data_IF_735126499272
#
_entry.id   IF_735126499272
#
_cell.length_a   1.000
_cell.length_b   1.000
_cell.length_c   1.000
_cell.angle_alpha   90.00
_cell.angle_beta   90.00
_cell.angle_gamma   90.00
#
_symmetry.space_group_name_H-M   'P 1'
#
loop_
_entity.id
_entity.type
_entity.pdbx_description
1 polymer ?
#
# COMPACT_ATOMS: atom_id res chain seq x y z
N UNK A 1 51.26 -29.82 -45.37
CA UNK A 1 49.25 -29.84 -45.75
C UNK A 1 49.28 -30.29 -43.89
N UNK A 2 48.94 -29.48 -43.12
CA UNK A 2 48.75 -29.31 -41.58
C UNK A 2 47.11 -29.75 -40.95
N UNK A 3 47.41 -30.97 -40.57
CA UNK A 3 46.44 -31.69 -40.27
C UNK A 3 45.23 -30.88 -39.77
N UNK A 4 44.09 -30.96 -39.66
CA UNK A 4 43.24 -29.96 -38.97
C UNK A 4 43.02 -30.22 -37.41
N UNK A 5 43.20 -31.87 -36.94
CA UNK A 5 44.05 -31.65 -35.43
C UNK A 5 44.68 -30.86 -34.85
N UNK A 6 45.91 -30.63 -35.68
CA UNK A 6 47.11 -30.09 -35.35
C UNK A 6 46.62 -28.36 -35.03
N UNK A 7 45.98 -28.08 -35.92
CA UNK A 7 44.77 -26.28 -35.70
C UNK A 7 43.78 -25.98 -34.85
N UNK A 8 42.98 -27.66 -34.24
CA UNK A 8 42.34 -27.41 -33.22
C UNK A 8 43.26 -27.17 -32.12
N UNK A 9 44.02 -27.93 -31.69
CA UNK A 9 44.81 -27.99 -30.70
C UNK A 9 45.60 -27.37 -30.09
N UNK A 10 46.63 -25.71 -31.18
CA UNK A 10 46.79 -24.97 -31.59
C UNK A 10 46.20 -23.95 -30.82
N UNK A 11 45.12 -24.11 -31.48
CA UNK A 11 43.63 -23.01 -30.97
C UNK A 11 43.65 -23.18 -29.84
N UNK A 12 43.24 -23.81 -28.93
CA UNK A 12 42.76 -24.63 -28.12
C UNK A 12 43.67 -24.63 -26.97
N UNK A 13 45.20 -24.57 -27.02
CA UNK A 13 46.21 -24.08 -26.30
C UNK A 13 46.61 -22.61 -26.01
N UNK A 14 45.68 -21.87 -27.11
CA UNK A 14 45.99 -20.22 -27.54
C UNK A 14 44.81 -19.75 -26.59
N UNK A 15 43.62 -20.77 -26.54
CA UNK A 15 42.65 -20.48 -25.81
C UNK A 15 42.73 -20.85 -24.40
N UNK A 16 43.43 -21.29 -23.96
CA UNK A 16 43.58 -22.23 -22.45
C UNK A 16 42.58 -22.62 -22.16
N UNK A 17 42.02 -23.75 -23.61
CA UNK A 17 40.55 -24.74 -23.27
C UNK A 17 41.00 -25.97 -23.71
N UNK A 18 40.95 -27.29 -22.57
CA UNK A 18 41.22 -28.64 -22.68
C UNK A 18 40.24 -29.23 -23.96
N UNK A 19 41.37 -29.37 -25.40
CA UNK A 19 40.77 -30.52 -26.32
C UNK A 19 40.87 -31.78 -25.40
N UNK A 20 39.65 -32.45 -25.04
CA UNK A 20 39.67 -34.07 -25.08
C UNK A 20 39.24 -34.47 -26.17
N UNK A 21 40.15 -35.77 -26.43
CA UNK A 21 39.90 -36.28 -27.86
C UNK A 21 38.77 -37.14 -28.15
N UNK A 22 38.05 -37.77 -26.31
CA UNK A 22 36.84 -38.37 -26.11
C UNK A 22 35.54 -37.83 -26.11
N UNK A 23 35.60 -36.08 -26.58
CA UNK A 23 34.43 -35.33 -26.58
C UNK A 23 33.39 -35.99 -27.63
N UNK A 24 31.89 -36.32 -27.20
CA UNK A 24 31.46 -37.35 -27.71
C UNK A 24 31.24 -36.35 -28.94
N UNK A 25 31.01 -36.06 -30.23
CA UNK A 25 29.90 -35.03 -31.38
C UNK A 25 28.91 -34.86 -30.75
N UNK A 26 28.83 -33.97 -30.90
CA UNK A 26 27.07 -33.16 -30.07
C UNK A 26 26.56 -32.24 -31.27
N UNK A 27 25.75 -32.88 -32.28
CA UNK A 27 25.38 -32.42 -33.52
C UNK A 27 24.88 -31.02 -33.33
N UNK A 28 25.07 -30.04 -33.93
CA UNK A 28 24.51 -29.19 -34.35
C UNK A 28 22.83 -28.67 -33.78
N UNK A 29 22.30 -29.37 -34.38
CA UNK A 29 20.65 -29.20 -33.59
C UNK A 29 20.59 -29.34 -32.23
N UNK A 30 21.11 -30.24 -31.30
CA UNK A 30 21.27 -30.35 -29.84
C UNK A 30 21.77 -29.39 -29.42
N UNK A 31 22.88 -29.24 -29.90
CA UNK A 31 23.92 -27.60 -29.59
C UNK A 31 23.19 -26.58 -29.45
N UNK A 32 22.25 -26.16 -30.33
CA UNK A 32 21.93 -25.24 -31.22
C UNK A 32 20.31 -25.20 -29.50
N UNK A 33 19.47 -26.38 -29.56
CA UNK A 33 18.55 -26.59 -28.95
C UNK A 33 19.56 -26.39 -27.31
N UNK A 34 20.17 -26.77 -26.57
CA UNK A 34 20.77 -26.58 -25.17
C UNK A 34 20.99 -25.44 -25.37
N UNK A 35 21.59 -24.32 -26.35
CA UNK A 35 21.93 -23.14 -26.02
C UNK A 35 20.40 -22.23 -25.83
N UNK A 36 19.57 -22.32 -26.28
CA UNK A 36 17.88 -21.91 -26.73
C UNK A 36 17.51 -21.86 -25.74
N UNK A 37 17.33 -23.12 -24.74
CA UNK A 37 17.50 -23.45 -23.69
C UNK A 37 17.83 -22.93 -22.47
N UNK A 38 19.02 -23.00 -22.54
CA UNK A 38 20.06 -21.98 -21.18
C UNK A 38 19.58 -20.49 -21.88
N UNK A 39 19.65 -20.03 -22.68
CA UNK A 39 18.67 -18.59 -23.26
C UNK A 39 17.50 -17.79 -22.34
N UNK A 40 16.99 -18.87 -22.99
CA UNK A 40 15.48 -18.90 -22.09
C UNK A 40 15.57 -19.11 -20.78
N UNK A 41 16.29 -20.34 -20.35
CA UNK A 41 16.30 -20.07 -18.84
C UNK A 41 16.60 -19.01 -18.32
N UNK A 42 17.89 -18.10 -18.56
CA UNK A 42 18.83 -16.88 -18.48
C UNK A 42 17.74 -15.94 -18.33
N UNK A 43 17.15 -15.83 -19.55
CA UNK A 43 15.59 -15.02 -19.33
C UNK A 43 14.90 -14.68 -18.87
N UNK A 44 14.36 -16.20 -18.17
CA UNK A 44 13.40 -16.31 -17.47
C UNK A 44 13.77 -15.50 -15.80
N UNK A 45 15.43 -16.00 -15.40
CA UNK A 45 15.51 -15.91 -14.12
C UNK A 45 16.38 -14.37 -13.97
N UNK A 46 16.18 -13.68 -15.03
CA UNK A 46 16.48 -12.22 -15.37
C UNK A 46 15.56 -11.37 -14.93
N UNK A 47 14.14 -11.80 -15.62
CA UNK A 47 12.46 -11.79 -15.57
C UNK A 47 12.18 -11.33 -14.00
N UNK A 48 12.76 -12.82 -13.57
CA UNK A 48 11.84 -13.09 -12.04
C UNK A 48 12.90 -12.43 -10.73
N UNK A 49 14.09 -11.94 -11.29
CA UNK A 49 15.45 -11.09 -10.46
C UNK A 49 15.04 -9.62 -10.57
N UNK A 50 14.37 -8.98 -11.99
CA UNK A 50 13.98 -7.85 -12.08
C UNK A 50 12.41 -7.56 -11.55
N UNK A 51 11.37 -8.41 -11.45
CA UNK A 51 9.90 -8.07 -10.67
C UNK A 51 10.67 -8.21 -9.24
N UNK A 52 10.87 -9.18 -8.66
CA UNK A 52 11.19 -9.31 -7.14
C UNK A 52 12.18 -7.48 -6.79
N UNK A 53 12.92 -7.32 -7.43
CA UNK A 53 13.44 -6.07 -7.29
C UNK A 53 12.95 -4.54 -7.25
N UNK A 54 11.88 -5.13 -8.27
CA UNK A 54 10.75 -3.54 -8.13
C UNK A 54 9.68 -3.86 -7.14
N UNK A 55 8.79 -5.22 -7.11
CA UNK A 55 8.04 -5.73 -5.63
C UNK A 55 8.86 -4.69 -4.05
N UNK A 56 9.68 -4.99 -4.08
CA UNK A 56 10.62 -4.74 -3.38
C UNK A 56 10.82 -3.24 -3.30
N UNK A 57 11.07 -2.60 -4.07
CA UNK A 57 11.38 -0.89 -4.42
C UNK A 57 9.87 -0.30 -3.92
N UNK A 58 9.15 -0.99 -4.21
CA UNK A 58 7.39 -0.84 -4.18
C UNK A 58 6.97 -0.48 -2.84
N UNK A 59 7.24 -1.74 -2.03
CA UNK A 59 7.24 -2.09 -0.42
C UNK A 59 7.89 -1.06 0.16
N UNK A 60 8.94 -0.68 -0.39
CA UNK A 60 9.67 -0.15 0.60
C UNK A 60 9.01 1.75 0.97
N UNK A 61 8.78 1.76 -0.27
CA UNK A 61 7.98 3.09 -0.12
C UNK A 61 6.24 3.32 0.31
N UNK A 62 5.68 2.25 0.72
CA UNK A 62 4.28 1.63 0.74
C UNK A 62 3.90 2.38 2.34
N UNK A 63 4.56 2.22 3.58
CA UNK A 63 4.49 2.57 4.44
C UNK A 63 3.34 1.48 4.94
N UNK A 64 3.70 0.51 4.51
CA UNK A 64 2.59 -1.01 5.22
C UNK A 64 3.15 -1.37 5.63
N UNK A 65 2.24 -1.80 6.76
CA UNK A 65 2.64 -3.08 8.14
C UNK A 65 2.82 -4.45 7.41
N UNK A 66 3.63 -5.26 7.46
CA UNK A 66 4.09 -6.35 6.66
C UNK A 66 3.38 -7.46 7.31
N UNK A 67 2.55 -7.45 8.84
CA UNK A 67 1.76 -8.64 9.00
C UNK A 67 0.05 -8.21 8.76
N UNK A 68 0.04 -7.11 7.67
CA UNK A 68 -1.78 -7.16 7.17
C UNK A 68 -1.95 -7.56 5.97
N UNK A 69 -1.70 -9.30 5.92
CA UNK A 69 -1.77 -10.00 4.85
C UNK A 69 -2.98 -10.90 5.35
N UNK A 70 -3.61 -11.28 4.23
CA UNK A 70 -5.02 -12.20 4.42
C UNK A 70 -4.83 -13.63 4.65
N UNK A 71 -3.18 -13.92 4.68
CA UNK A 71 -2.83 -14.93 5.90
C UNK A 71 -3.33 -14.81 7.25
N UNK A 72 -2.86 -13.63 7.70
CA UNK A 72 -3.19 -13.57 9.36
C UNK A 72 -4.36 -12.61 9.58
N UNK A 73 -5.36 -12.76 8.24
CA UNK A 73 -6.77 -12.67 8.57
C UNK A 73 -7.36 -13.39 9.50
N UNK A 74 -8.56 -13.06 10.33
CA UNK A 74 -9.13 -14.41 11.14
C UNK A 74 -10.75 -13.77 10.05
N UNK A 75 -10.94 -14.62 9.70
CA UNK A 75 -12.69 -14.65 9.05
C UNK A 75 -13.95 -15.37 10.08
N UNK A 76 -14.33 -14.46 11.10
CA UNK A 76 -15.21 -15.25 11.72
C UNK A 76 -16.56 -14.24 12.19
N UNK A 77 -16.62 -13.15 10.96
CA UNK A 77 -17.44 -12.79 11.04
C UNK A 77 -17.94 -12.43 9.57
N UNK A 78 -20.00 -12.31 9.21
CA UNK A 78 -20.38 -12.24 8.02
C UNK A 78 -19.74 -10.93 7.14
N UNK A 79 -19.24 -9.59 7.95
CA UNK A 79 -18.98 -8.51 7.58
C UNK A 79 -17.77 -8.40 7.50
N UNK A 80 -16.72 -9.72 7.74
CA UNK A 80 -15.15 -9.58 7.26
C UNK A 80 -15.22 -10.49 5.57
N UNK A 81 -15.97 -11.34 6.14
CA UNK A 81 -16.06 -12.20 4.92
C UNK A 81 -16.59 -11.83 3.77
N UNK A 82 -17.94 -11.01 3.73
CA UNK A 82 -18.19 -9.90 2.85
C UNK A 82 -17.01 -9.21 2.78
N UNK A 83 -16.17 -8.27 3.17
CA UNK A 83 -15.17 -7.50 2.87
C UNK A 83 -14.19 -8.55 2.30
N UNK A 84 -13.72 -9.36 3.04
CA UNK A 84 -12.91 -10.40 2.13
C UNK A 84 -13.20 -10.85 0.37
N UNK A 85 -14.26 -11.16 0.42
CA UNK A 85 -15.46 -11.85 -1.55
C UNK A 85 -15.28 -10.14 -1.70
N UNK A 86 -15.37 -8.89 -1.08
CA UNK A 86 -15.21 -7.69 -2.52
C UNK A 86 -13.48 -7.22 -2.57
N UNK A 87 -13.08 -7.65 -1.47
CA UNK A 87 -11.36 -7.76 -1.89
C UNK A 87 -10.70 -8.26 -2.68
N UNK A 88 -10.92 -9.60 -2.66
CA UNK A 88 -10.76 -10.28 -3.70
C UNK A 88 -11.06 -9.86 -4.92
N UNK A 89 -12.23 -9.75 -5.45
CA UNK A 89 -13.24 -9.33 -6.67
C UNK A 89 -12.65 -8.06 -6.90
N UNK A 90 -12.19 -7.47 -6.17
CA UNK A 90 -11.12 -5.61 -6.56
C UNK A 90 -10.20 -6.44 -6.70
N UNK A 91 -9.35 -7.25 -6.22
CA UNK A 91 -7.90 -7.55 -6.65
C UNK A 91 -8.14 -8.75 -8.34
N UNK A 92 -9.15 -9.24 -8.55
CA UNK A 92 -9.40 -10.16 -9.38
C UNK A 92 -9.68 -8.97 -10.72
N UNK A 93 -10.02 -8.41 -10.04
CA UNK A 93 -10.52 -7.39 -11.91
C UNK A 93 -9.22 -6.81 -11.96
N UNK A 94 -8.05 -6.45 -11.47
CA UNK A 94 -6.54 -6.08 -11.98
C UNK A 94 -6.38 -7.08 -12.98
N UNK A 95 -6.56 -8.50 -13.24
CA UNK A 95 -6.48 -8.87 -14.33
C UNK A 95 -6.38 -8.80 -15.86
N UNK A 96 -7.92 -7.72 -15.64
CA UNK A 96 -8.10 -7.54 -16.83
C UNK A 96 -7.59 -5.87 -17.29
N UNK A 97 -6.64 -5.69 -18.60
CA UNK A 97 -5.66 -4.70 -18.58
C UNK A 97 -6.87 -3.95 -18.74
N UNK A 98 -7.60 -3.48 -19.28
CA UNK A 98 -8.70 -2.56 -19.79
C UNK A 98 -9.88 -2.31 -18.70
N UNK A 99 -10.23 -2.78 -17.34
CA UNK A 99 -10.52 -2.54 -16.45
C UNK A 99 -9.53 -1.59 -15.46
N UNK A 100 -8.36 -1.67 -15.61
CA UNK A 100 -6.83 -0.88 -14.81
C UNK A 100 -7.10 0.25 -15.55
N UNK A 101 -7.41 0.40 -17.01
CA UNK A 101 -7.19 1.65 -17.69
C UNK A 101 -8.42 2.41 -17.94
N UNK A 102 -9.81 1.86 -17.10
CA UNK A 102 -10.54 2.99 -17.89
C UNK A 102 -11.31 3.47 -16.75
N UNK A 103 -11.15 2.43 -15.24
CA UNK A 103 -11.90 2.87 -14.17
C UNK A 103 -11.06 3.77 -13.25
N UNK A 104 -11.89 4.52 -12.55
CA UNK A 104 -11.39 5.13 -11.13
C UNK A 104 -12.16 4.43 -9.79
N UNK A 105 -11.21 3.36 -9.28
CA UNK A 105 -12.37 2.86 -8.07
C UNK A 105 -12.08 3.15 -6.92
N UNK A 106 -13.15 3.57 -6.06
CA UNK A 106 -12.82 3.82 -4.90
C UNK A 106 -13.25 2.69 -3.77
N UNK A 107 -12.59 1.98 -3.10
CA UNK A 107 -13.14 1.55 -2.17
C UNK A 107 -13.31 1.92 -0.58
N UNK A 108 -14.28 1.84 0.23
CA UNK A 108 -14.81 3.01 1.14
C UNK A 108 -15.22 2.35 2.24
N UNK A 109 -14.04 1.71 3.04
CA UNK A 109 -14.44 0.68 4.93
C UNK A 109 -14.91 1.47 6.09
N UNK A 110 -16.03 1.61 6.17
CA UNK A 110 -16.72 2.12 7.45
C UNK A 110 -17.33 1.71 9.02
N UNK A 111 -17.11 1.74 9.82
CA UNK A 111 -18.00 1.30 11.01
C UNK A 111 -16.95 0.58 12.21
N UNK A 112 -16.92 0.06 12.78
CA UNK A 112 -16.40 0.46 13.85
C UNK A 112 -14.84 0.03 14.12
N UNK A 113 -14.77 0.42 15.39
CA UNK A 113 -13.14 0.53 16.06
C UNK A 113 -13.06 -1.03 15.60
N UNK A 114 -11.17 -1.38 15.51
CA UNK A 114 -10.96 -2.73 16.03
C UNK A 114 -11.40 -3.68 15.08
N UNK A 115 -12.21 -3.76 14.08
CA UNK A 115 -12.71 -4.71 13.12
C UNK A 115 -11.70 -5.12 12.07
N UNK A 116 -10.87 -4.71 11.71
CA UNK A 116 -10.14 -5.13 10.79
C UNK A 116 -9.65 -4.24 9.91
N UNK A 117 -10.35 -2.96 9.43
CA UNK A 117 -10.63 -2.75 8.53
C UNK A 117 -8.98 -1.95 7.70
N UNK A 118 -8.14 -1.44 8.46
CA UNK A 118 -6.60 -1.30 7.99
C UNK A 118 -5.93 -2.52 7.47
N UNK A 119 -6.43 -4.04 8.08
CA UNK A 119 -5.63 -4.82 8.19
C UNK A 119 -6.30 -5.23 6.80
N UNK A 120 -7.53 -5.31 5.82
CA UNK A 120 -7.74 -5.59 4.94
C UNK A 120 -7.12 -4.86 3.65
N UNK A 121 -7.30 -3.71 3.88
CA UNK A 121 -6.62 -2.27 3.27
C UNK A 121 -5.41 -2.91 2.72
N UNK A 122 -4.48 -2.90 4.37
CA UNK A 122 -3.07 -3.83 3.81
C UNK A 122 -2.78 -5.07 2.88
N UNK A 123 -3.96 -5.73 3.31
CA UNK A 123 -3.91 -7.39 2.51
C UNK A 123 -4.15 -7.14 1.41
N UNK A 124 -5.19 -6.07 0.61
CA UNK A 124 -5.28 -6.01 -0.79
C UNK A 124 -3.98 -5.27 -1.49
N UNK A 125 -3.59 -4.49 -0.57
CA UNK A 125 -2.34 -3.39 -1.37
C UNK A 125 -0.99 -4.52 -1.64
N UNK A 126 -1.01 -5.43 -0.47
CA UNK A 126 0.04 -6.37 -0.59
C UNK A 126 -0.30 -7.68 -1.81
N UNK A 127 -1.12 -7.90 -2.00
CA UNK A 127 -1.67 -8.79 -2.89
C UNK A 127 -1.40 -7.84 -4.37
N UNK A 128 -1.56 -6.57 -4.43
CA UNK A 128 -1.57 -5.88 -5.74
C UNK A 128 -0.36 -5.28 -5.89
N UNK A 129 0.47 -5.11 -5.40
CA UNK A 129 2.07 -5.28 -5.37
C UNK A 129 2.45 -6.35 -6.00
N UNK A 130 2.39 -7.51 -5.03
CA UNK A 130 3.11 -8.93 -5.33
C UNK A 130 2.68 -9.29 -6.85
N UNK A 131 1.74 -9.06 -6.88
CA UNK A 131 0.81 -9.75 -8.23
C UNK A 131 1.16 -8.93 -9.31
N UNK A 132 0.83 -7.55 -9.14
CA UNK A 132 0.64 -6.78 -10.32
C UNK A 132 1.40 -5.41 -10.83
N UNK A 133 2.33 -5.57 -9.47
CA UNK A 133 3.14 -4.74 -9.14
C UNK A 133 3.02 -3.10 -9.18
N UNK A 134 1.66 -2.72 -8.44
CA UNK A 134 0.96 -1.85 -9.10
C UNK A 134 1.61 -0.89 -7.30
N UNK A 135 1.76 0.41 -7.51
CA UNK A 135 2.72 1.04 -6.36
C UNK A 135 1.62 1.89 -5.70
N UNK A 136 1.62 1.37 -4.50
CA UNK A 136 0.93 1.75 -3.05
C UNK A 136 1.41 2.56 -2.33
N UNK A 137 0.54 3.68 -1.48
CA UNK A 137 1.07 4.70 -0.85
C UNK A 137 -0.22 4.48 -0.01
N UNK A 138 0.57 4.39 1.79
CA UNK A 138 -0.33 3.91 3.01
C UNK A 138 0.13 5.41 3.48
N UNK A 139 -1.34 6.17 3.96
CA UNK A 139 -1.00 7.46 4.74
C UNK A 139 -2.23 7.48 6.04
N UNK A 140 -2.09 8.35 7.24
CA UNK A 140 -3.54 8.78 7.97
C UNK A 140 -3.55 10.34 7.23
N UNK A 141 -5.02 10.40 6.84
CA UNK A 141 -5.41 11.66 6.61
C UNK A 141 -4.89 13.01 7.62
N UNK A 142 -4.68 13.03 8.73
CA UNK A 142 -4.36 13.65 9.74
C UNK A 142 -3.03 14.30 9.75
N UNK A 143 -1.95 13.17 9.16
CA UNK A 143 -0.43 13.03 9.43
C UNK A 143 -0.58 14.47 8.02
N UNK A 144 -1.10 14.13 7.12
CA UNK A 144 -1.32 14.58 5.70
C UNK A 144 -1.75 16.47 6.03
N UNK A 145 -2.41 16.48 6.79
CA UNK A 145 -3.00 17.71 6.80
C UNK A 145 -2.22 18.30 7.58
N UNK A 146 -1.46 17.51 8.78
CA UNK A 146 -0.64 18.26 9.59
C UNK A 146 0.25 18.93 9.03
N UNK A 147 1.18 17.92 8.02
CA UNK A 147 2.53 18.33 6.96
C UNK A 147 2.06 19.44 5.78
N UNK A 148 0.93 19.54 5.27
CA UNK A 148 0.33 20.97 4.73
C UNK A 148 0.44 21.72 5.64
N UNK A 149 -0.14 21.79 6.96
CA UNK A 149 -0.33 23.22 7.70
C UNK A 149 1.38 23.38 8.09
N UNK A 150 2.21 23.01 8.37
CA UNK A 150 3.65 23.00 8.80
C UNK A 150 4.13 23.64 7.49
N UNK A 151 3.56 23.31 6.10
CA UNK A 151 4.34 24.02 5.04
C UNK A 151 3.96 25.36 4.67
N UNK A 152 2.78 25.76 4.88
CA UNK A 152 2.09 26.52 5.20
C UNK A 152 2.36 28.09 6.35
N UNK A 153 3.67 27.57 7.03
CA UNK A 153 3.67 28.36 8.40
C UNK A 153 4.95 29.34 7.94
N UNK A 154 4.92 30.39 7.90
CA UNK A 154 5.70 31.65 7.84
C UNK A 154 7.40 31.20 8.10
N UNK A 155 7.22 30.80 9.39
CA UNK A 155 8.76 30.19 9.68
C UNK A 155 9.31 29.06 9.24
N UNK A 156 8.43 28.19 8.39
CA UNK A 156 9.03 27.00 7.92
C UNK A 156 10.45 27.14 7.13
N UNK A 157 11.69 26.52 7.39
CA UNK A 157 12.94 26.76 6.58
C UNK A 157 12.32 26.31 5.07
N UNK A 158 12.95 27.07 4.28
CA UNK A 158 12.82 27.07 2.63
C UNK A 158 12.61 25.41 1.75
N UNK A 159 12.79 24.55 3.08
CA UNK A 159 12.48 22.97 2.50
C UNK A 159 10.95 22.01 2.94
N UNK A 160 10.49 23.22 3.70
CA UNK A 160 9.31 22.51 3.89
C UNK A 160 8.23 22.93 2.68
N UNK A 161 8.28 23.75 2.08
CA UNK A 161 7.50 23.65 1.44
C UNK A 161 7.68 22.72 0.00
N UNK A 162 8.82 22.76 -0.19
CA UNK A 162 9.82 21.90 -1.52
C UNK A 162 8.99 19.96 -0.91
N UNK A 163 8.93 19.32 0.05
CA UNK A 163 8.82 18.41 0.89
C UNK A 163 7.17 18.37 0.24
N UNK A 164 6.15 18.84 1.16
CA UNK A 164 5.43 19.11 0.87
C UNK A 164 4.80 18.92 -0.83
N UNK A 165 5.20 19.87 -1.52
CA UNK A 165 5.42 19.56 -2.94
C UNK A 165 5.71 18.07 -3.45
N UNK A 166 6.54 17.46 -3.15
CA UNK A 166 7.14 15.93 -3.48
C UNK A 166 5.73 15.20 -2.37
N UNK A 167 5.76 14.88 -1.36
CA UNK A 167 4.77 14.47 -0.56
C UNK A 167 3.62 14.20 -1.64
N UNK A 168 2.79 15.44 -2.09
CA UNK A 168 2.08 16.08 -2.97
C UNK A 168 1.90 15.55 -4.47
N UNK A 169 3.06 15.31 -5.56
CA UNK A 169 3.13 14.56 -6.33
C UNK A 169 3.07 12.97 -5.73
N UNK A 170 3.49 12.56 -4.80
CA UNK A 170 3.90 10.99 -4.78
C UNK A 170 2.10 10.68 -4.21
N UNK A 171 1.74 11.63 -3.77
CA UNK A 171 -0.46 11.20 -3.49
C UNK A 171 -0.77 11.15 -4.96
N UNK A 172 -0.63 12.10 -5.97
CA UNK A 172 -0.62 11.48 -7.24
C UNK A 172 -0.18 10.61 -8.08
N UNK A 173 0.59 10.49 -8.36
CA UNK A 173 2.13 9.39 -9.14
C UNK A 173 1.52 8.26 -8.76
N UNK A 174 1.00 7.62 -7.36
CA UNK A 174 0.80 6.48 -6.80
C UNK A 174 -0.60 5.67 -7.61
N UNK A 175 -0.75 4.35 -7.97
CA UNK A 175 -1.75 3.76 -8.56
C UNK A 175 -2.39 3.51 -7.69
N UNK A 176 -2.22 3.25 -6.16
CA UNK A 176 -3.07 2.92 -4.93
C UNK A 176 -3.01 3.87 -4.08
N UNK A 177 -3.89 4.75 -3.86
CA UNK A 177 -3.88 5.79 -2.36
C UNK A 177 -4.63 4.95 -1.24
N UNK A 178 -4.04 4.65 -0.06
CA UNK A 178 -4.70 4.15 0.95
C UNK A 178 -4.50 5.36 2.02
N UNK A 179 -5.95 5.89 2.26
CA UNK A 179 -6.37 6.78 3.48
C UNK A 179 -6.72 6.01 4.46
N UNK A 180 -6.14 5.79 5.55
CA UNK A 180 -6.34 5.63 6.93
C UNK A 180 -6.99 7.04 8.00
N UNK A 181 -7.68 6.73 9.05
CA UNK A 181 -8.62 7.47 10.09
C UNK A 181 -9.18 8.93 9.15
N UNK A 182 -10.35 8.32 8.17
CA UNK A 182 -10.43 9.62 7.16
C UNK A 182 -11.33 10.28 8.07
N UNK A 183 -11.28 11.57 8.56
CA UNK A 183 -11.87 12.67 9.37
C UNK A 183 -12.26 11.86 10.60
N UNK A 184 -11.81 10.74 11.74
CA UNK A 184 -12.21 10.05 12.82
C UNK A 184 -11.93 11.19 13.97
N UNK A 185 -11.33 12.19 13.93
CA UNK A 185 -11.49 12.94 15.12
C UNK A 185 -11.41 14.23 14.78
N UNK A 186 -12.23 14.48 13.48
CA UNK A 186 -12.77 16.18 13.05
C UNK A 186 -14.16 15.69 13.04
N UNK A 187 -14.75 16.80 13.74
CA UNK A 187 -16.36 17.07 13.62
C UNK A 187 -16.51 17.15 12.00
N UNK A 188 -15.78 17.88 12.14
CA UNK A 188 -16.28 18.95 10.23
C UNK A 188 -15.01 19.51 9.97
N UNK A 189 -14.25 18.98 8.91
CA UNK A 189 -12.80 19.19 7.94
C UNK A 189 -12.98 20.90 8.01
N UNK A 190 -12.00 21.72 7.97
CA UNK A 190 -11.79 22.78 7.60
C UNK A 190 -11.74 22.88 6.11
N UNK A 191 -12.52 24.02 5.83
CA UNK A 191 -12.76 24.33 4.32
C UNK A 191 -11.73 24.23 3.51
N UNK A 192 -10.83 24.97 3.89
CA UNK A 192 -9.31 25.18 2.96
C UNK A 192 -8.78 23.12 2.66
N UNK A 193 -9.11 22.89 3.55
CA UNK A 193 -9.06 21.13 3.41
C UNK A 193 -9.73 20.16 3.11
N UNK A 194 -11.51 20.49 2.71
CA UNK A 194 -11.80 20.22 2.03
C UNK A 194 -11.56 20.61 0.76
N UNK A 195 -11.55 21.27 0.28
CA UNK A 195 -11.26 21.87 -0.99
C UNK A 195 -9.97 21.32 -1.46
N UNK A 196 -8.89 21.28 -0.66
CA UNK A 196 -7.59 20.34 -1.21
C UNK A 196 -7.98 19.08 -1.22
N UNK A 197 -8.29 18.26 -0.51
CA UNK A 197 -8.77 16.99 -0.62
C UNK A 197 -9.30 16.32 -1.61
N UNK A 198 -10.64 17.26 -1.69
CA UNK A 198 -11.85 17.21 -2.92
C UNK A 198 -10.99 17.08 -4.00
N UNK A 199 -10.32 18.40 -4.48
CA UNK A 199 -9.13 18.39 -5.47
C UNK A 199 -8.03 17.29 -5.47
N UNK A 200 -7.70 16.84 -5.00
CA UNK A 200 -6.53 15.68 -4.85
C UNK A 200 -7.26 14.58 -5.18
N UNK A 201 -8.55 14.43 -4.98
CA UNK A 201 -9.18 12.87 -5.30
C UNK A 201 -10.03 13.28 -7.35
N UNK A 202 -10.28 14.60 -7.23
CA UNK A 202 -10.43 14.38 -8.45
C UNK A 202 -9.45 14.84 -9.40
N UNK A 203 -8.12 14.87 -9.25
CA UNK A 203 -7.09 14.77 -9.86
C UNK A 203 -6.46 13.38 -9.97
N UNK A 204 -6.77 12.72 -9.14
CA UNK A 204 -6.43 10.86 -9.09
C UNK A 204 -7.74 10.64 -10.08
N UNK A 205 -8.90 10.86 -9.87
CA UNK A 205 -9.50 10.78 -10.80
C UNK A 205 -9.73 10.28 -12.27
N UNK A 206 -9.16 11.71 -12.70
CA UNK A 206 -8.51 11.79 -13.91
C UNK A 206 -7.36 11.24 -14.62
N UNK A 207 -6.80 10.92 -13.89
CA UNK A 207 -5.31 10.18 -14.05
C UNK A 207 -5.83 8.52 -13.84
N UNK A 208 -7.01 8.11 -13.37
CA UNK A 208 -7.31 6.52 -13.43
C UNK A 208 -6.66 6.17 -12.60
N UNK A 209 -6.67 6.55 -10.94
CA UNK A 209 -6.00 6.42 -10.09
C UNK A 209 -6.61 6.22 -8.93
N UNK A 210 -6.63 4.93 -8.49
CA UNK A 210 -7.67 4.06 -7.51
C UNK A 210 -7.30 4.51 -5.86
N UNK A 211 -8.50 4.45 -5.05
CA UNK A 211 -8.21 4.90 -3.73
C UNK A 211 -8.73 3.66 -2.74
N UNK A 212 -8.39 3.99 -1.79
CA UNK A 212 -9.16 2.77 -0.55
C UNK A 212 -9.64 3.96 0.80
N UNK A 213 -10.38 4.26 1.02
CA UNK A 213 -10.47 4.94 2.27
C UNK A 213 -11.44 4.26 3.66
N UNK A 214 -10.85 4.48 4.71
CA UNK A 214 -10.60 3.82 6.15
C UNK A 214 -11.08 4.75 6.70
N UNK A 215 -12.57 4.68 7.39
CA UNK A 215 -12.89 5.88 8.52
C UNK A 215 -13.69 5.17 9.64
N UNK A 216 -13.69 5.58 10.48
CA UNK A 216 -15.05 5.21 11.88
C UNK A 216 -16.42 5.66 11.57
N UNK A 217 -16.07 6.71 11.11
CA UNK A 217 -17.97 7.13 10.82
C UNK A 217 -18.60 6.21 9.93
N UNK A 218 -19.76 6.56 10.32
CA UNK A 218 -20.99 5.93 9.37
C UNK A 218 -21.02 7.16 7.61
N UNK A 219 -21.85 6.85 7.32
CA UNK A 219 -21.53 7.44 5.96
C UNK A 219 -22.47 8.53 5.73
N UNK A 220 -23.15 8.90 6.78
CA UNK A 220 -23.64 10.45 7.19
C UNK A 220 -22.74 11.43 7.94
N UNK A 221 -21.95 10.43 8.70
CA UNK A 221 -21.16 11.43 9.50
C UNK A 221 -19.99 11.66 8.50
N UNK A 222 -19.63 10.57 7.69
CA UNK A 222 -18.54 11.05 7.17
C UNK A 222 -19.03 12.24 6.29
N UNK A 223 -20.02 12.36 5.58
CA UNK A 223 -20.19 13.77 4.63
C UNK A 223 -20.45 14.51 5.11
N UNK A 224 -20.95 14.74 6.44
CA UNK A 224 -20.89 16.01 7.10
C UNK A 224 -19.25 16.28 7.51
N UNK A 225 -18.37 15.33 8.07
CA UNK A 225 -17.07 15.49 8.55
C UNK A 225 -16.10 16.13 6.82
N UNK A 226 -16.19 15.45 6.39
CA UNK A 226 -15.63 16.14 4.79
C UNK A 226 -16.07 17.06 4.17
N UNK A 227 -17.50 17.50 4.55
CA UNK A 227 -18.24 18.88 3.65
C UNK A 227 -18.78 18.05 2.27
N UNK A 228 -19.66 18.85 1.82
CA UNK A 228 -20.52 18.59 0.39
C UNK A 228 -19.30 18.85 -0.71
N UNK A 229 -18.62 19.51 -1.06
CA UNK A 229 -17.64 19.64 -2.07
C UNK A 229 -16.47 18.10 -1.53
N UNK A 230 -15.69 18.18 -0.89
CA UNK A 230 -15.18 16.33 -0.85
C UNK A 230 -15.92 15.09 -0.99
N UNK A 231 -17.19 15.50 -0.42
CA UNK A 231 -17.55 14.10 -0.32
C UNK A 231 -18.44 13.49 -1.63
N UNK A 232 -18.89 14.91 -2.33
CA UNK A 232 -19.10 15.09 -4.58
C UNK A 232 -18.08 14.46 -4.95
N UNK A 233 -17.13 14.71 -4.47
CA UNK A 233 -15.45 13.97 -5.69
C UNK A 233 -15.62 12.59 -5.01
N UNK A 234 -15.93 12.09 -3.68
CA UNK A 234 -16.13 10.87 -3.94
C UNK A 234 -17.07 9.87 -4.69
N UNK A 235 -18.20 10.65 -4.95
CA UNK A 235 -19.81 10.03 -5.37
C UNK A 235 -18.80 10.04 -6.59
N UNK A 236 -18.27 10.78 -7.30
CA UNK A 236 -17.74 10.72 -8.71
C UNK A 236 -17.03 9.50 -8.99
N UNK A 237 -16.73 8.39 -8.28
CA UNK A 237 -15.75 7.40 -8.37
C UNK A 237 -16.36 6.02 -8.57
N UNK A 238 -16.56 4.82 -9.01
CA UNK A 238 -17.02 3.70 -9.11
C UNK A 238 -16.54 3.15 -7.95
N UNK A 239 -17.44 3.43 -6.65
CA UNK A 239 -17.33 3.36 -4.83
C UNK A 239 -18.29 1.77 -4.84
N UNK A 240 -16.90 1.54 -4.23
CA UNK A 240 -17.47 0.02 -3.10
C UNK A 240 -17.47 -0.11 -1.59
N UNK A 241 -18.21 0.05 -1.30
CA UNK A 241 -18.95 0.81 0.33
C UNK A 241 -18.70 -1.00 0.85
N UNK A 242 -18.15 -1.06 1.78
CA UNK A 242 -17.79 -2.33 2.50
C UNK A 242 -17.94 -1.72 4.37
N UNK A 243 -19.23 -2.39 4.98
CA UNK A 243 -19.47 -1.97 6.24
C UNK A 243 -18.81 -3.13 6.99
N UNK A 244 -18.13 -2.20 8.42
CA UNK A 244 -17.50 -3.15 9.40
C UNK A 244 -18.37 -2.79 10.65
N UNK A 245 -19.27 -3.85 10.95
CA UNK A 245 -20.00 -3.49 12.49
C UNK A 245 -19.68 -4.87 13.54
N UNK A 246 -19.56 -4.63 14.62
CA UNK A 246 -19.37 -5.36 15.78
C UNK A 246 -18.18 -4.94 16.79
N UNK A 247 -18.19 -6.04 17.57
CA UNK A 247 -17.02 -5.97 18.77
C UNK A 247 -15.35 -5.74 18.53
N UNK A 248 -14.32 -4.99 19.37
CA UNK A 248 -13.56 -4.82 18.73
C UNK A 248 -12.61 -6.08 19.13
N UNK A 249 -11.99 -6.78 18.09
CA UNK A 249 -10.96 -8.16 17.91
C UNK A 249 -9.56 -7.64 18.55
N UNK A 250 -9.24 -6.71 19.09
CA UNK A 250 -8.22 -6.58 19.82
C UNK A 250 -8.29 -7.65 21.01
N UNK A 251 -7.28 -7.89 21.67
CA UNK A 251 -7.31 -8.90 22.84
C UNK A 251 -7.31 -7.66 24.26
N UNK A 252 -8.21 -7.17 24.85
CA UNK A 252 -8.71 -6.36 25.77
C UNK A 252 -7.16 -6.15 26.66
N UNK A 253 -6.79 -4.85 26.66
CA UNK A 253 -6.36 -4.23 27.89
C UNK A 253 -7.43 -4.70 28.88
N UNK A 254 -7.47 -5.16 30.04
CA UNK A 254 -8.29 -5.42 31.05
C UNK A 254 -7.61 -3.66 31.43
N UNK A 255 -9.06 -3.24 31.57
CA UNK A 255 -8.94 -2.04 32.71
C UNK A 255 -9.63 -2.49 33.90
N UNK A 256 -8.38 -2.98 34.71
CA UNK A 256 -8.53 -3.28 36.25
C UNK A 256 -8.93 -2.06 37.14
N UNK A 257 -10.46 -2.83 37.26
CA UNK A 257 -11.26 -2.08 38.17
C UNK A 257 -10.18 -1.01 39.31
N UNK A 258 -9.17 -1.36 39.76
CA UNK A 258 -8.22 -0.90 40.36
C UNK A 258 -8.24 0.69 40.14
N UNK A 259 -7.90 0.65 38.88
CA UNK A 259 -7.55 2.07 38.70
C UNK A 259 -8.70 3.26 38.68
N UNK A 260 -10.01 2.75 39.09
CA UNK A 260 -11.16 4.05 39.23
C UNK A 260 -11.34 4.19 41.03
N UNK A 261 -10.66 3.30 41.66
CA UNK A 261 -10.81 3.70 43.16
C UNK A 261 -9.03 4.74 43.87
N UNK A 262 -8.47 4.96 43.05
CA UNK A 262 -7.54 5.29 43.32
C UNK A 262 -7.73 7.26 43.16
N UNK A 263 -8.39 7.50 43.55
CA UNK A 263 -8.77 9.37 43.28
C UNK A 263 -9.49 9.80 44.07
N UNK A 264 -10.19 9.64 45.61
CA UNK A 264 -10.81 10.37 46.12
C UNK A 264 -9.62 10.62 47.49
N UNK A 265 -8.69 11.36 47.24
CA UNK A 265 -8.20 12.23 49.05
C UNK A 265 -8.15 13.28 48.00
N UNK A 266 -8.71 14.23 48.72
CA UNK A 266 -8.69 16.08 48.49
C UNK A 266 -7.80 16.37 49.68
N UNK A 267 -6.70 16.76 49.50
CA UNK A 267 -6.00 17.69 51.06
C UNK A 267 -7.09 18.77 51.49
N UNK A 268 -7.41 18.71 52.75
CA UNK A 268 -8.33 19.92 53.48
C UNK A 268 -6.87 20.58 53.90
N UNK A 269 -6.52 21.86 52.50
CA UNK A 269 -5.95 22.92 53.63
C UNK A 269 -6.74 23.72 54.89
N UNK A 270 -5.55 23.36 55.90
CA UNK A 270 -6.43 24.12 57.12
C UNK A 270 -5.21 25.20 57.39
N UNK A 271 -5.91 26.43 57.55
CA UNK A 271 -5.03 27.60 57.93
C UNK A 271 -4.54 27.48 58.93
N UNK A 272 -2.97 27.83 59.77
CA UNK A 272 -2.51 27.93 60.66
C UNK A 272 -2.93 29.03 61.83
N UNK A 273 -3.80 29.06 62.58
CA UNK A 273 -3.73 29.91 63.97
C UNK A 273 -3.61 30.59 64.51
N UNK A 274 -2.22 31.81 64.26
CA UNK A 274 -0.98 32.72 64.89
C UNK A 274 -1.46 32.55 66.39
N UNK A 275 -0.93 32.15 67.76
CA UNK A 275 -0.63 32.72 69.04
C UNK A 275 -0.33 33.98 69.15
#
# INVERSE_FOLDING_TARGET
MDRITDKIANLARALNKDVDPNREYIDYKTLRKQYEAKANEEVSQLQQRSKKARVEAIHGRSDLNPKWTFANLVEDSDDVIEAVSIAQSFIAAHDDPAWRQSGSHMMLFYGDYGRGKSHIAGAIAHQLIEQYEISVLYRQLSTLLEMRNFSFDFGASDNAGQRFREINQELLDVDLLILDEVCVNESVLKKNAQSWFGNLLRQRLVNKKNCILITNHNLAELENALGPYCFESIKEYDTYKVRFQGPSRREGLTIEQEDMQGSVSQPRYQPNQVR
#
